data_IF_223280659328
#
_entry.id   IF_223280659328
#
_cell.length_a   1.000
_cell.length_b   1.000
_cell.length_c   1.000
_cell.angle_alpha   90.00
_cell.angle_beta   90.00
_cell.angle_gamma   90.00
#
_symmetry.space_group_name_H-M   'P 1'
#
loop_
_entity.id
_entity.type
_entity.pdbx_description
1 polymer ?
#
# COMPACT_ATOMS: atom_id res chain seq x y z
N UNK A 1 0.27 -14.85 36.49
CA UNK A 1 0.90 -16.05 35.84
C UNK A 1 0.35 -15.68 34.46
N UNK A 2 1.21 -15.54 33.65
CA UNK A 2 0.26 -15.24 32.01
C UNK A 2 1.17 -16.74 31.38
N UNK A 3 -0.06 -18.18 31.05
CA UNK A 3 0.29 -19.04 30.57
C UNK A 3 0.41 -18.78 29.11
N UNK A 4 1.42 -18.45 28.29
CA UNK A 4 0.86 -18.12 27.01
C UNK A 4 2.56 -17.95 25.86
N UNK A 5 2.35 -18.84 24.56
CA UNK A 5 3.51 -19.22 24.43
C UNK A 5 3.69 -17.55 22.90
N UNK A 6 4.67 -17.15 23.35
CA UNK A 6 4.60 -15.88 22.19
C UNK A 6 5.37 -16.35 20.92
N UNK A 7 4.49 -16.29 19.68
CA UNK A 7 5.14 -16.27 18.54
C UNK A 7 6.22 -14.88 18.09
N UNK A 8 7.19 -15.31 18.04
CA UNK A 8 8.69 -14.09 17.51
C UNK A 8 8.04 -13.28 16.06
N UNK A 9 9.13 -12.67 15.92
CA UNK A 9 8.52 -12.43 14.61
C UNK A 9 8.83 -13.16 13.29
N UNK A 10 7.51 -13.43 12.65
CA UNK A 10 7.40 -14.76 11.52
C UNK A 10 7.58 -14.34 10.39
N UNK A 11 7.84 -14.51 8.99
CA UNK A 11 7.44 -14.46 7.51
C UNK A 11 5.59 -15.36 7.44
N UNK A 12 5.08 -14.64 6.56
CA UNK A 12 4.02 -14.84 6.08
C UNK A 12 3.81 -16.81 6.00
N UNK A 13 4.54 -16.92 5.09
CA UNK A 13 5.06 -18.67 4.59
C UNK A 13 5.36 -19.17 5.79
N UNK A 14 5.75 -19.21 7.07
CA UNK A 14 6.74 -19.73 7.94
C UNK A 14 5.58 -19.83 9.05
N UNK A 15 4.76 -19.02 9.49
CA UNK A 15 3.66 -18.86 10.45
C UNK A 15 3.07 -20.03 10.81
N UNK A 16 2.58 -20.77 10.10
CA UNK A 16 1.80 -22.16 10.20
C UNK A 16 2.90 -23.12 10.88
N UNK A 17 4.01 -23.22 10.14
CA UNK A 17 5.12 -24.28 10.78
C UNK A 17 5.84 -24.01 11.81
N UNK A 18 5.69 -22.36 12.09
CA UNK A 18 6.15 -22.13 13.33
C UNK A 18 5.14 -22.41 14.37
N UNK A 19 3.86 -21.99 14.70
CA UNK A 19 2.72 -22.65 15.75
C UNK A 19 3.01 -23.76 15.71
N UNK A 20 2.80 -24.64 14.72
CA UNK A 20 2.73 -26.07 14.81
C UNK A 20 4.36 -26.55 15.99
N UNK A 21 5.27 -26.23 15.12
CA UNK A 21 6.25 -26.50 15.98
C UNK A 21 6.22 -26.34 17.79
N UNK A 22 5.66 -25.00 17.83
CA UNK A 22 5.67 -24.04 19.36
C UNK A 22 4.45 -24.83 19.99
N UNK A 23 4.00 -25.44 19.59
CA UNK A 23 2.56 -26.38 20.27
C UNK A 23 2.94 -27.96 20.77
N UNK A 24 3.74 -28.21 19.78
CA UNK A 24 4.16 -30.06 19.63
C UNK A 24 4.60 -30.01 21.04
N UNK A 25 5.40 -28.98 21.52
CA UNK A 25 5.72 -29.88 22.94
C UNK A 25 5.42 -29.32 24.35
N UNK A 26 4.55 -28.26 24.49
CA UNK A 26 3.84 -28.08 25.81
C UNK A 26 2.52 -28.93 26.20
N UNK A 27 1.48 -29.03 25.01
CA UNK A 27 0.14 -29.14 25.44
C UNK A 27 0.03 -30.46 24.20
N UNK A 28 -0.48 -31.46 24.18
CA UNK A 28 -1.35 -32.09 22.94
C UNK A 28 -2.06 -31.49 22.57
N UNK A 29 -3.26 -32.06 23.15
CA UNK A 29 -4.76 -30.81 23.98
C UNK A 29 -4.29 -29.52 22.53
N UNK A 30 -3.94 -29.22 23.17
CA UNK A 30 -3.70 -27.54 21.95
C UNK A 30 -3.90 -27.58 20.79
N UNK A 31 -2.81 -28.45 20.13
CA UNK A 31 -2.53 -29.14 18.77
C UNK A 31 -3.63 -29.60 18.09
N UNK A 32 -4.13 -30.31 18.55
CA UNK A 32 -5.53 -30.97 18.21
C UNK A 32 -6.67 -29.59 18.24
N UNK A 33 -6.86 -28.82 19.15
CA UNK A 33 -7.44 -27.40 18.68
C UNK A 33 -7.26 -26.72 17.96
N UNK A 34 -5.28 -26.19 17.33
CA UNK A 34 -5.13 -25.52 16.56
C UNK A 34 -5.30 -26.07 15.54
N UNK A 35 -4.93 -27.63 15.03
CA UNK A 35 -5.29 -27.91 13.54
C UNK A 35 -6.08 -27.36 12.71
N UNK A 36 -7.41 -27.54 12.96
CA UNK A 36 -8.54 -26.94 11.49
C UNK A 36 -8.15 -25.19 12.05
N UNK A 37 -7.67 -24.61 12.82
CA UNK A 37 -7.82 -23.38 12.51
C UNK A 37 -6.39 -22.56 11.95
N UNK A 38 -5.84 -23.70 11.76
CA UNK A 38 -4.26 -23.42 10.96
C UNK A 38 -4.90 -23.69 9.39
N UNK A 39 -5.60 -24.94 9.42
CA UNK A 39 -6.46 -25.14 8.18
C UNK A 39 -7.29 -23.71 7.06
N UNK A 40 -7.89 -23.22 7.75
CA UNK A 40 -8.43 -22.30 7.40
C UNK A 40 -8.24 -21.08 7.74
N UNK A 41 -6.84 -20.43 8.23
CA UNK A 41 -5.93 -19.61 8.02
C UNK A 41 -5.19 -19.80 6.62
N UNK A 42 -4.70 -21.18 6.54
CA UNK A 42 -4.15 -21.54 4.72
C UNK A 42 -4.82 -20.96 3.93
N UNK A 43 -6.46 -21.41 4.56
CA UNK A 43 -7.20 -21.56 2.87
C UNK A 43 -6.80 -20.08 2.64
N UNK A 44 -7.96 -19.27 3.73
CA UNK A 44 -7.81 -17.89 3.51
C UNK A 44 -6.86 -16.85 3.36
N UNK A 45 -5.43 -17.29 3.19
CA UNK A 45 -4.48 -17.10 3.08
C UNK A 45 -4.19 -17.13 1.18
N UNK A 46 -4.51 -18.29 1.02
CA UNK A 46 -4.53 -18.63 -0.70
C UNK A 46 -5.38 -18.25 -1.54
N UNK A 47 -6.70 -17.84 -0.93
CA UNK A 47 -8.08 -17.48 -1.30
C UNK A 47 -7.26 -15.62 -1.62
N UNK A 48 -6.84 -15.19 -0.63
CA UNK A 48 -6.52 -13.91 -0.49
C UNK A 48 -5.15 -13.61 -1.70
N UNK A 49 -4.41 -14.47 -1.78
CA UNK A 49 -3.34 -14.55 -2.89
C UNK A 49 -4.18 -14.68 -4.29
N UNK A 50 -5.03 -15.66 -4.45
CA UNK A 50 -5.81 -15.95 -5.64
C UNK A 50 -6.99 -14.68 -6.13
N UNK A 51 -7.23 -14.39 -5.03
CA UNK A 51 -7.86 -12.38 -5.46
C UNK A 51 -7.11 -11.20 -5.59
N UNK A 52 -6.07 -11.58 -4.68
CA UNK A 52 -5.05 -10.11 -5.16
C UNK A 52 -4.34 -10.03 -6.96
N UNK A 53 -4.11 -11.57 -7.43
CA UNK A 53 -3.51 -12.02 -9.02
C UNK A 53 -4.56 -11.57 -9.63
N UNK A 54 -5.77 -11.55 -9.61
CA UNK A 54 -7.36 -11.65 -10.62
C UNK A 54 -7.13 -9.56 -10.48
N UNK A 55 -7.60 -9.10 -9.21
CA UNK A 55 -7.23 -7.78 -8.76
C UNK A 55 -6.24 -6.81 -10.30
N UNK A 56 -5.00 -7.42 -9.83
CA UNK A 56 -3.64 -6.90 -10.44
C UNK A 56 -4.03 -7.39 -11.84
N UNK A 57 -4.22 -8.60 -12.03
CA UNK A 57 -4.39 -8.60 -13.39
C UNK A 57 -5.46 -7.89 -14.45
N UNK A 58 -6.97 -7.49 -13.99
CA UNK A 58 -7.23 -6.46 -14.25
C UNK A 58 -6.84 -4.98 -14.34
N UNK A 59 -6.52 -4.46 -13.37
CA UNK A 59 -5.93 -3.42 -13.15
C UNK A 59 -4.55 -3.19 -14.38
N UNK A 60 -3.95 -4.26 -14.70
CA UNK A 60 -2.44 -4.43 -15.57
C UNK A 60 -3.37 -3.98 -17.04
N UNK A 61 -4.83 -4.40 -17.40
CA UNK A 61 -5.48 -4.79 -18.65
C UNK A 61 -6.08 -3.17 -18.70
N UNK A 62 -6.51 -2.43 -17.61
CA UNK A 62 -7.39 -1.41 -17.31
C UNK A 62 -5.99 -0.25 -18.23
N UNK A 63 -6.86 0.84 -19.54
CA UNK A 63 -5.63 1.40 -20.36
C UNK A 63 -5.60 2.80 -19.15
N UNK A 64 -6.41 3.24 -17.97
CA UNK A 64 -6.52 4.05 -17.43
C UNK A 64 -4.84 3.94 -16.43
N UNK A 65 -4.53 2.98 -15.53
CA UNK A 65 -3.94 2.39 -14.82
C UNK A 65 -2.38 2.08 -15.71
N UNK A 66 -2.41 1.50 -16.98
CA UNK A 66 -1.09 1.58 -17.46
C UNK A 66 -0.58 2.73 -17.97
N UNK A 67 -1.50 4.29 -18.12
CA UNK A 67 -1.13 5.58 -18.31
C UNK A 67 -0.22 6.12 -16.77
N UNK A 68 -0.21 5.42 -15.27
CA UNK A 68 -0.36 5.55 -14.20
C UNK A 68 1.53 5.23 -14.13
N UNK A 69 1.75 3.87 -14.65
CA UNK A 69 2.68 2.76 -14.73
C UNK A 69 3.88 3.61 -15.08
N UNK A 70 4.17 4.69 -16.05
CA UNK A 70 5.38 4.69 -16.52
C UNK A 70 5.84 5.79 -15.17
N UNK A 71 4.89 6.33 -13.94
CA UNK A 71 5.48 7.19 -12.84
C UNK A 71 6.15 6.07 -12.06
N UNK A 72 7.79 6.86 -11.85
CA UNK A 72 8.62 5.82 -10.73
C UNK A 72 7.84 5.36 -9.14
N UNK A 73 7.83 4.43 -8.91
CA UNK A 73 7.11 4.07 -7.54
C UNK A 73 5.93 3.54 -7.87
N UNK A 74 4.89 4.38 -8.88
CA UNK A 74 3.60 3.38 -9.55
C UNK A 74 3.75 2.07 -9.76
N UNK A 75 3.74 0.84 -9.03
CA UNK A 75 2.93 -0.66 -9.83
C UNK A 75 1.71 -0.63 -9.69
N UNK A 76 1.31 -1.71 -10.40
CA UNK A 76 -0.05 -2.14 -10.50
C UNK A 76 -1.18 -1.79 -9.42
N UNK A 77 -0.93 -1.96 -8.24
CA UNK A 77 -1.85 -2.12 -6.68
C UNK A 77 -1.64 -0.48 -6.66
N UNK A 78 -0.75 0.30 -7.00
CA UNK A 78 -0.76 1.84 -6.74
C UNK A 78 -2.06 2.47 -7.69
N UNK A 79 -1.43 1.88 -8.76
CA UNK A 79 -2.19 2.35 -9.81
C UNK A 79 -3.61 2.52 -9.90
N UNK A 80 -4.02 0.94 -9.65
CA UNK A 80 -5.76 0.36 -9.61
C UNK A 80 -6.17 1.37 -8.02
N UNK A 81 -5.43 1.23 -6.93
CA UNK A 81 -5.91 1.99 -5.69
C UNK A 81 -6.08 3.65 -6.47
N UNK A 82 -5.23 4.12 -6.74
CA UNK A 82 -5.74 5.61 -7.31
C UNK A 82 -6.55 6.03 -8.29
N UNK A 83 -6.65 4.84 -9.19
CA UNK A 83 -8.20 4.89 -10.14
C UNK A 83 -9.20 4.51 -9.47
N UNK A 84 -9.32 3.68 -8.59
CA UNK A 84 -10.65 3.48 -7.46
C UNK A 84 -10.81 4.61 -6.28
N UNK A 85 -9.61 5.14 -5.88
CA UNK A 85 -9.84 6.47 -5.23
C UNK A 85 -10.77 7.61 -6.10
N UNK A 86 -9.84 8.03 -7.31
CA UNK A 86 -10.27 8.91 -7.84
C UNK A 86 -11.79 9.26 -8.30
N UNK A 87 -12.12 7.54 -9.16
CA UNK A 87 -13.55 7.26 -9.43
C UNK A 87 -13.90 8.08 -10.66
N UNK A 88 -14.05 9.12 -10.48
CA UNK A 88 -14.36 10.43 -12.08
C UNK A 88 -13.30 11.29 -11.90
N UNK A 89 -12.14 11.52 -12.70
CA UNK A 89 -11.53 12.25 -12.88
C UNK A 89 -11.58 13.91 -13.70
N UNK A 90 -13.01 13.91 -13.96
CA UNK A 90 -13.24 14.98 -14.88
C UNK A 90 -13.89 15.66 -13.51
N UNK A 91 -14.31 15.46 -12.11
CA UNK A 91 -14.19 16.72 -11.18
C UNK A 91 -13.54 17.18 -10.63
N UNK A 92 -12.13 16.67 -10.72
CA UNK A 92 -10.94 17.74 -11.08
C UNK A 92 -10.87 18.83 -12.13
N UNK A 93 -10.65 19.99 -11.42
CA UNK A 93 -10.04 21.25 -12.70
C UNK A 93 -8.71 21.40 -12.78
N UNK A 94 -7.84 20.91 -11.56
CA UNK A 94 -6.46 20.89 -11.66
C UNK A 94 -6.06 19.27 -11.59
N UNK A 95 -4.74 18.97 -12.03
CA UNK A 95 -3.41 17.68 -11.65
C UNK A 95 -3.63 18.63 -10.06
N UNK A 96 -3.11 19.24 -9.48
CA UNK A 96 -2.98 19.68 -8.43
C UNK A 96 -4.10 19.23 -7.19
N UNK A 97 -5.32 19.55 -7.75
CA UNK A 97 -6.45 19.18 -6.82
C UNK A 97 -6.75 17.59 -6.33
N UNK A 98 -6.03 16.70 -7.44
CA UNK A 98 -6.30 15.42 -7.42
C UNK A 98 -4.70 15.13 -6.35
N UNK A 99 -3.53 15.77 -6.23
CA UNK A 99 -2.55 15.81 -5.72
C UNK A 99 -3.16 16.00 -3.98
N UNK A 100 -3.91 16.91 -4.08
CA UNK A 100 -4.17 17.05 -2.71
C UNK A 100 -5.44 16.10 -1.86
N UNK A 101 -6.44 15.59 -3.31
CA UNK A 101 -6.92 14.55 -2.24
C UNK A 101 -6.51 13.26 -2.38
N UNK A 102 -5.51 12.90 -3.23
CA UNK A 102 -4.68 12.23 -2.84
C UNK A 102 -3.79 11.85 -1.64
N UNK A 103 -3.57 13.22 -0.68
CA UNK A 103 -2.80 13.34 0.52
C UNK A 103 -1.16 13.88 -0.26
N UNK A 104 -1.20 14.11 -1.91
CA UNK A 104 0.58 14.12 -2.11
C UNK A 104 0.90 15.31 -2.17
N UNK A 105 0.26 16.86 -1.44
CA UNK A 105 0.29 17.98 -1.22
C UNK A 105 1.37 18.18 0.12
N UNK A 106 1.71 18.63 0.20
CA UNK A 106 3.19 19.32 1.18
C UNK A 106 1.71 19.87 2.30
N UNK A 107 1.99 20.20 3.39
CA UNK A 107 0.87 20.35 4.02
C UNK A 107 1.56 22.06 4.77
N UNK A 108 0.66 22.72 4.17
CA UNK A 108 0.82 24.49 3.84
C UNK A 108 0.45 24.93 5.60
N UNK A 109 0.95 25.55 6.30
CA UNK A 109 0.90 26.50 7.67
C UNK A 109 0.72 27.76 6.59
N UNK A 110 -0.17 28.49 6.95
CA UNK A 110 -0.48 29.68 6.35
C UNK A 110 -0.80 30.52 7.85
N UNK A 111 -0.07 31.15 8.63
CA UNK A 111 -0.28 32.15 9.56
C UNK A 111 0.05 33.11 9.09
N UNK A 112 -0.62 34.51 9.07
CA UNK A 112 -0.85 35.99 8.31
C UNK A 112 0.75 36.73 7.83
N UNK A 113 1.79 36.13 8.60
CA UNK A 113 2.91 37.01 8.67
C UNK A 113 3.92 35.69 8.21
N UNK A 114 3.95 34.44 7.76
CA UNK A 114 4.93 33.22 7.34
C UNK A 114 4.62 32.05 6.42
N UNK A 115 4.71 31.83 5.06
CA UNK A 115 4.37 30.34 4.21
C UNK A 115 5.40 29.49 4.92
N UNK A 116 4.44 28.74 5.38
CA UNK A 116 5.87 27.63 5.66
C UNK A 116 5.16 26.25 5.07
N UNK A 117 5.90 25.42 4.53
CA UNK A 117 5.66 24.13 3.86
C UNK A 117 6.30 23.27 4.31
N UNK A 118 5.28 22.42 4.95
CA UNK A 118 5.61 21.42 5.82
C UNK A 118 5.61 19.62 5.00
N UNK A 119 6.09 18.81 5.66
CA UNK A 119 5.42 17.61 5.23
C UNK A 119 4.35 17.19 4.30
N UNK A 120 4.85 16.19 3.51
CA UNK A 120 3.29 15.72 2.59
C UNK A 120 2.08 15.53 3.56
N UNK A 121 0.87 16.22 2.99
CA UNK A 121 -0.45 15.70 4.15
C UNK A 121 -0.85 14.58 3.87
N UNK A 122 -0.94 14.03 4.80
CA UNK A 122 -1.10 12.36 4.66
C UNK A 122 -2.52 12.40 4.96
N UNK A 123 -3.68 13.22 5.20
CA UNK A 123 -4.56 13.02 4.83
C UNK A 123 -6.00 13.16 3.82
N UNK A 124 -5.55 12.86 2.21
CA UNK A 124 -5.56 12.22 1.51
C UNK A 124 -6.32 10.68 1.78
N UNK A 125 -6.97 10.28 0.59
CA UNK A 125 -7.37 8.56 0.46
C UNK A 125 -6.09 7.63 0.76
N UNK A 126 -6.58 7.61 2.28
CA UNK A 126 -5.59 6.83 3.06
C UNK A 126 -4.28 5.48 1.90
N UNK A 127 -5.38 4.95 1.67
CA UNK A 127 -4.89 3.46 0.55
C UNK A 127 -4.41 4.10 -0.41
N UNK A 128 -4.84 4.52 -1.19
CA UNK A 128 -3.68 5.49 -2.39
C UNK A 128 -2.89 6.15 -1.88
N UNK A 129 -3.05 7.34 -1.33
CA UNK A 129 -1.89 8.02 -0.74
C UNK A 129 -0.79 7.31 0.36
N UNK A 130 -1.10 6.15 1.12
CA UNK A 130 -0.14 5.29 1.42
C UNK A 130 0.57 4.20 0.58
N UNK A 131 -0.18 3.85 -0.35
CA UNK A 131 0.66 3.03 -1.59
C UNK A 131 1.57 3.81 -2.72
N UNK A 132 1.47 5.17 -2.63
CA UNK A 132 2.36 6.20 -3.31
C UNK A 132 3.39 6.11 -2.04
N UNK A 133 3.36 6.06 -1.41
CA UNK A 133 4.10 7.38 -0.06
C UNK A 133 5.10 6.12 0.08
N UNK A 134 4.66 4.82 0.06
CA UNK A 134 5.55 3.31 0.17
C UNK A 134 6.23 3.14 -0.73
N UNK A 135 5.66 3.25 -1.91
CA UNK A 135 6.68 3.23 -2.82
C UNK A 135 7.84 4.52 -3.23
N UNK A 136 7.66 5.25 -2.71
CA UNK A 136 8.45 6.25 -2.80
C UNK A 136 9.85 6.41 -1.14
N UNK A 137 11.05 6.18 -1.89
CA UNK A 137 12.43 7.19 -2.23
C UNK A 137 12.49 6.71 -3.25
N UNK A 138 11.92 7.68 -4.60
CA UNK A 138 12.63 7.49 -6.20
C UNK A 138 12.86 9.18 -6.37
N UNK A 139 12.08 10.19 -5.96
CA UNK A 139 12.36 11.34 -5.85
C UNK A 139 13.94 11.83 -4.76
N UNK A 140 14.55 10.91 -4.61
CA UNK A 140 15.69 10.95 -3.73
C UNK A 140 17.33 10.89 -5.03
N UNK A 141 16.61 10.56 -5.95
CA UNK A 141 17.90 10.69 -7.05
C UNK A 141 17.80 12.26 -7.51
N UNK A 142 19.15 12.55 -8.03
CA UNK A 142 18.80 13.64 -8.99
C UNK A 142 18.39 13.63 -10.59
N UNK A 143 18.65 12.70 -10.92
CA UNK A 143 18.45 12.56 -12.24
C UNK A 143 16.71 12.22 -12.31
N UNK A 144 16.05 11.12 -11.22
CA UNK A 144 14.74 11.32 -11.69
C UNK A 144 14.37 12.33 -11.31
N UNK A 145 14.69 13.45 -10.80
CA UNK A 145 13.83 14.63 -10.33
C UNK A 145 13.97 15.53 -11.64
N UNK A 146 14.91 15.10 -12.37
CA UNK A 146 15.49 15.91 -13.48
C UNK A 146 14.06 15.43 -14.93
N UNK A 147 14.00 14.13 -14.69
CA UNK A 147 12.94 13.25 -15.40
C UNK A 147 11.61 14.04 -15.15
N UNK A 148 11.51 13.87 -13.89
CA UNK A 148 10.34 14.46 -13.59
C UNK A 148 9.95 15.74 -14.09
N UNK A 149 10.88 16.56 -13.32
CA UNK A 149 11.04 18.05 -14.37
C UNK A 149 10.15 18.58 -15.35
N UNK A 150 11.05 17.03 -16.55
CA UNK A 150 10.84 17.62 -17.96
C UNK A 150 9.29 16.87 -18.26
N UNK A 151 8.86 15.87 -18.00
CA UNK A 151 7.39 15.60 -17.68
C UNK A 151 6.51 16.51 -17.70
N UNK A 152 6.74 17.46 -15.99
CA UNK A 152 5.62 18.33 -15.81
C UNK A 152 6.42 19.64 -16.15
N UNK A 153 7.10 20.47 -16.96
CA UNK A 153 7.39 21.47 -17.44
C UNK A 153 6.83 21.82 -18.61
N UNK A 154 6.44 20.46 -19.28
CA UNK A 154 5.81 20.87 -20.92
C UNK A 154 4.48 21.24 -20.88
N UNK A 155 4.27 22.76 -21.16
CA UNK A 155 4.03 23.19 -21.64
C UNK A 155 3.80 23.57 -22.99
#
# INVERSE_FOLDING_TARGET
RAHGVKVGAVSAGQFVATVQALVAEPVPALTTALEPLLLVYHQAQEGAKTLARHVTKQVQQDPICQRLRPVPGVGPLVAGTSVATLEDPTRFRTSTQVAAYLGLVPRVYQSGAANYHGRISKEGGQAAALAVRRSGPCLADPDERELYAQTVGGK
#
